data_IF_822149358952
#
_entry.id   IF_822149358952
#
_cell.length_a   1.000
_cell.length_b   1.000
_cell.length_c   1.000
_cell.angle_alpha   90.00
_cell.angle_beta   90.00
_cell.angle_gamma   90.00
#
_symmetry.space_group_name_H-M   'P 1'
#
loop_
_entity.id
_entity.type
_entity.pdbx_description
1 polymer ?
#
# COMPACT_ATOMS: atom_id res chain seq x y z
N UNK A 1 -11.43 20.92 -2.18
CA UNK A 1 -10.86 20.67 -3.70
C UNK A 1 -10.37 19.29 -3.56
N UNK A 2 -10.38 18.58 -4.41
CA UNK A 2 -10.25 17.03 -4.92
C UNK A 2 -9.22 16.56 -5.81
N UNK A 3 -8.01 15.97 -5.78
CA UNK A 3 -7.13 15.46 -6.69
C UNK A 3 -6.92 14.18 -6.52
N UNK A 4 -6.55 13.86 -7.68
CA UNK A 4 -6.35 11.80 -8.00
C UNK A 4 -6.16 11.45 -9.59
N UNK A 5 -6.40 10.20 -9.56
CA UNK A 5 -6.08 10.08 -11.10
C UNK A 5 -6.84 8.39 -11.09
N UNK A 6 -7.83 8.70 -11.35
CA UNK A 6 -9.50 7.15 -11.62
C UNK A 6 -8.37 5.82 -12.80
N UNK A 7 -7.49 6.32 -13.01
CA UNK A 7 -7.27 5.19 -14.03
C UNK A 7 -6.12 4.50 -13.09
N UNK A 8 -5.70 4.73 -11.97
CA UNK A 8 -4.71 3.74 -10.60
C UNK A 8 -5.66 2.91 -10.23
N UNK A 9 -5.45 2.50 -8.83
CA UNK A 9 -5.61 2.01 -8.08
C UNK A 9 -6.95 1.95 -8.14
N UNK A 10 -7.98 1.36 -8.28
CA UNK A 10 -9.52 1.34 -7.83
C UNK A 10 -9.52 1.09 -6.27
N UNK A 11 -10.77 1.61 -5.86
CA UNK A 11 -11.16 1.88 -4.36
C UNK A 11 -10.96 0.07 -3.86
N UNK A 12 -10.21 -0.35 -3.07
CA UNK A 12 -10.17 -1.22 -2.24
C UNK A 12 -11.51 -2.11 -1.94
N UNK A 13 -11.94 -3.19 -2.64
CA UNK A 13 -13.18 -3.98 -1.65
C UNK A 13 -13.45 -3.98 -0.36
N UNK A 14 -14.38 -3.19 0.68
CA UNK A 14 -14.47 -2.80 1.95
C UNK A 14 -14.83 -4.98 1.84
N UNK A 15 -14.13 -5.40 2.79
CA UNK A 15 -14.44 -6.59 3.49
C UNK A 15 -15.94 -7.01 3.17
N UNK A 16 -16.53 -7.68 2.32
CA UNK A 16 -18.00 -8.02 2.46
C UNK A 16 -17.72 -9.33 3.20
N UNK A 17 -18.08 -9.43 4.57
CA UNK A 17 -18.00 -10.44 5.52
C UNK A 17 -18.92 -12.31 4.56
N UNK A 18 -19.83 -11.50 3.65
CA UNK A 18 -20.94 -12.63 3.21
C UNK A 18 -20.21 -12.92 1.85
N UNK A 19 -19.54 -14.09 1.05
CA UNK A 19 -19.42 -14.11 -0.19
C UNK A 19 -21.07 -14.20 -0.97
N UNK A 20 -22.02 -14.32 -0.23
CA UNK A 20 -23.77 -14.45 -1.03
C UNK A 20 -24.05 -12.93 -0.98
N UNK A 21 -23.64 -12.04 -0.49
CA UNK A 21 -23.89 -10.61 -0.40
C UNK A 21 -22.93 -9.39 -1.78
N UNK A 22 -21.99 -10.45 -2.22
CA UNK A 22 -21.52 -9.80 -3.15
C UNK A 22 -21.52 -8.68 -4.46
N UNK A 23 -23.17 -9.32 -4.55
CA UNK A 23 -23.86 -8.73 -5.70
C UNK A 23 -24.24 -7.19 -5.11
N UNK A 24 -24.49 -6.88 -4.06
CA UNK A 24 -24.87 -6.03 -3.39
C UNK A 24 -23.48 -4.40 -3.14
N UNK A 25 -22.60 -5.18 -2.56
CA UNK A 25 -21.57 -4.02 -2.60
C UNK A 25 -20.42 -3.94 -3.39
N UNK A 26 -20.72 -3.78 -4.82
CA UNK A 26 -19.61 -3.27 -5.90
C UNK A 26 -18.82 -1.84 -5.24
N UNK A 27 -17.95 -1.95 -5.18
CA UNK A 27 -16.45 -0.72 -4.41
C UNK A 27 -17.31 -0.20 -6.26
N UNK A 28 -17.93 1.43 -5.93
CA UNK A 28 -18.43 1.96 -6.94
C UNK A 28 -17.10 3.31 -6.79
N UNK A 29 -16.78 4.31 -7.77
CA UNK A 29 -15.78 5.10 -7.82
C UNK A 29 -16.47 6.73 -7.29
N UNK A 30 -15.18 7.20 -6.44
CA UNK A 30 -16.07 8.57 -6.16
C UNK A 30 -16.88 9.15 -7.13
N UNK A 31 -16.47 9.26 -8.39
CA UNK A 31 -17.46 9.91 -9.55
C UNK A 31 -18.77 9.56 -9.78
N UNK A 32 -19.27 7.96 -9.21
CA UNK A 32 -20.70 7.31 -9.69
C UNK A 32 -21.29 7.97 -8.26
N UNK A 33 -20.72 8.71 -7.02
CA UNK A 33 -21.82 9.18 -6.14
C UNK A 33 -22.53 10.84 -6.45
N UNK A 34 -24.19 10.25 -5.97
CA UNK A 34 -25.05 11.21 -6.62
C UNK A 34 -24.81 12.60 -6.01
N UNK A 35 -23.88 12.99 -4.77
CA UNK A 35 -23.18 14.30 -4.73
C UNK A 35 -22.14 14.74 -5.54
N UNK A 36 -21.43 13.65 -6.35
CA UNK A 36 -20.35 14.30 -6.84
C UNK A 36 -20.97 15.50 -8.13
N UNK A 37 -21.54 15.00 -8.48
CA UNK A 37 -22.45 16.41 -9.08
C UNK A 37 -22.85 17.81 -8.85
N UNK A 38 -22.94 17.27 -7.21
CA UNK A 38 -23.66 18.54 -7.32
C UNK A 38 -22.37 19.13 -6.44
N UNK A 39 -21.03 18.79 -5.89
CA UNK A 39 -20.41 18.93 -5.45
C UNK A 39 -19.04 19.57 -6.60
N UNK A 40 -18.66 18.84 -7.49
CA UNK A 40 -17.67 19.17 -8.39
C UNK A 40 -17.98 19.80 -9.42
N UNK A 41 -17.74 21.20 -9.40
CA UNK A 41 -18.44 22.31 -11.12
C UNK A 41 -17.46 22.27 -11.63
N UNK A 42 -16.11 21.84 -10.92
CA UNK A 42 -14.88 22.51 -12.16
C UNK A 42 -14.03 21.14 -12.16
N UNK A 43 -13.82 21.08 -13.81
CA UNK A 43 -12.50 19.78 -13.40
C UNK A 43 -11.28 20.57 -14.01
N UNK A 44 -10.15 20.55 -13.89
CA UNK A 44 -8.98 20.81 -14.51
C UNK A 44 -8.52 19.51 -14.47
N UNK A 45 -8.06 19.36 -16.20
CA UNK A 45 -7.01 17.88 -16.20
C UNK A 45 -5.51 18.93 -16.81
N UNK A 46 -4.64 18.01 -15.62
CA UNK A 46 -3.00 18.33 -16.30
C UNK A 46 -2.67 16.86 -17.17
N UNK A 47 -1.86 18.22 -18.07
CA UNK A 47 -1.61 17.03 -19.49
C UNK A 47 0.12 16.67 -19.32
N UNK A 48 0.80 18.06 -18.60
CA UNK A 48 1.83 17.73 -18.44
C UNK A 48 3.05 16.62 -17.56
N UNK A 49 3.35 15.94 -17.89
CA UNK A 49 4.29 14.75 -17.21
C UNK A 49 5.69 15.20 -16.58
N UNK A 50 5.55 15.51 -15.02
CA UNK A 50 7.15 16.38 -14.77
C UNK A 50 8.25 14.94 -14.13
N UNK A 51 7.80 13.51 -13.62
CA UNK A 51 8.25 12.80 -13.19
C UNK A 51 9.35 12.10 -14.05
N UNK A 52 9.02 11.96 -15.40
CA UNK A 52 9.83 11.10 -16.14
C UNK A 52 9.92 12.44 -17.37
N UNK A 53 11.31 12.89 -17.71
CA UNK A 53 11.80 12.92 -18.71
C UNK A 53 11.58 12.70 -20.30
N UNK A 54 12.05 11.22 -20.14
CA UNK A 54 12.05 10.38 -21.53
C UNK A 54 11.16 10.58 -22.27
N UNK A 55 10.86 10.78 -23.54
CA UNK A 55 10.06 10.70 -24.24
C UNK A 55 9.18 9.51 -24.46
N UNK A 56 9.92 8.40 -24.83
CA UNK A 56 10.02 6.93 -25.40
C UNK A 56 9.59 6.39 -23.94
N UNK A 57 9.86 6.63 -23.05
CA UNK A 57 9.29 6.26 -21.65
C UNK A 57 7.68 6.80 -21.10
N UNK A 58 7.48 8.00 -21.22
CA UNK A 58 6.00 8.73 -20.64
C UNK A 58 5.33 8.20 -22.08
N UNK A 59 5.40 7.72 -23.24
CA UNK A 59 4.50 7.13 -24.63
C UNK A 59 4.34 5.17 -23.80
N UNK A 60 5.49 4.97 -23.07
CA UNK A 60 5.00 3.61 -22.68
C UNK A 60 3.88 3.71 -21.72
N UNK A 61 4.69 4.11 -20.48
CA UNK A 61 3.77 4.43 -19.10
C UNK A 61 1.95 4.82 -19.83
N UNK A 62 1.68 5.75 -20.59
CA UNK A 62 0.79 6.31 -21.53
C UNK A 62 0.04 4.93 -21.78
N UNK A 63 0.28 4.10 -22.77
CA UNK A 63 0.15 2.78 -23.23
C UNK A 63 -0.14 1.90 -21.99
N UNK A 64 -0.08 1.82 -20.90
CA UNK A 64 0.12 0.94 -19.49
C UNK A 64 -1.40 1.93 -19.40
N UNK A 65 -1.38 3.13 -18.93
CA UNK A 65 -2.31 3.61 -18.57
C UNK A 65 -3.92 3.40 -19.25
N UNK A 66 -4.03 3.19 -19.96
CA UNK A 66 -4.90 2.94 -21.48
C UNK A 66 -5.23 1.88 -21.47
N UNK A 67 -4.33 0.99 -21.32
CA UNK A 67 -4.78 -0.66 -21.57
C UNK A 67 -3.59 -0.90 -23.08
N UNK A 68 -3.27 -0.42 -23.49
CA UNK A 68 -2.92 -0.19 -25.15
C UNK A 68 -1.24 -0.88 -25.16
N UNK A 69 -1.66 -2.25 -24.96
CA UNK A 69 -0.36 -3.13 -24.88
C UNK A 69 0.66 -3.75 -25.65
N UNK A 70 -0.35 -3.68 -27.09
CA UNK A 70 0.26 -4.54 -28.13
C UNK A 70 1.58 -4.27 -29.13
N UNK A 71 2.54 -2.86 -28.59
CA UNK A 71 3.41 -1.93 -29.23
C UNK A 71 4.26 -2.11 -28.09
N UNK A 72 4.21 -2.63 -27.00
CA UNK A 72 5.48 -2.13 -25.63
C UNK A 72 5.56 -3.83 -24.73
N UNK A 73 4.71 -4.81 -24.83
CA UNK A 73 5.51 -5.83 -24.39
C UNK A 73 6.92 -6.28 -24.81
N UNK A 74 7.18 -6.16 -25.76
CA UNK A 74 8.59 -6.50 -26.08
C UNK A 74 9.92 -5.51 -25.24
N UNK A 75 9.15 -4.19 -24.98
CA UNK A 75 9.96 -3.11 -24.42
C UNK A 75 9.91 -3.37 -23.28
N UNK A 76 8.90 -3.88 -22.73
CA UNK A 76 8.67 -4.23 -20.86
C UNK A 76 9.93 -4.83 -20.62
N UNK A 77 9.61 -6.53 -21.67
CA UNK A 77 10.22 -7.77 -21.37
C UNK A 77 11.86 -7.77 -21.39
N UNK A 78 12.26 -6.56 -22.23
CA UNK A 78 13.79 -6.08 -21.94
C UNK A 78 13.91 -5.84 -20.96
N UNK A 79 13.01 -4.94 -19.81
CA UNK A 79 13.54 -4.74 -18.75
C UNK A 79 13.85 -5.28 -17.43
N UNK A 80 13.74 -6.71 -17.96
CA UNK A 80 13.99 -7.86 -16.57
C UNK A 80 14.97 -8.06 -16.47
N UNK A 81 16.55 -7.12 -17.04
CA UNK A 81 17.55 -7.57 -16.46
C UNK A 81 17.93 -7.34 -15.57
N UNK A 82 19.16 -7.31 -15.31
CA UNK A 82 19.71 -7.09 -13.80
C UNK A 82 19.96 -5.63 -13.98
N UNK A 83 19.65 -4.84 -12.73
CA UNK A 83 20.39 -3.22 -12.76
C UNK A 83 21.67 -3.13 -12.28
N UNK A 84 22.43 -2.54 -13.14
CA UNK A 84 23.75 -2.26 -12.32
C UNK A 84 23.70 -0.77 -12.02
N UNK A 85 23.84 -0.76 -10.21
CA UNK A 85 23.81 -0.43 -9.37
C UNK A 85 25.28 0.81 -9.22
N UNK A 86 24.92 1.79 -9.76
CA UNK A 86 26.69 3.03 -9.58
C UNK A 86 26.56 3.92 -8.03
N UNK A 87 25.38 3.48 -6.97
CA UNK A 87 25.11 4.13 -5.67
C UNK A 87 25.22 2.72 -5.07
N UNK A 88 25.33 3.03 -3.13
CA UNK A 88 25.17 2.40 -2.62
C UNK A 88 23.64 2.02 -1.96
N UNK A 89 22.87 2.73 -2.49
CA UNK A 89 21.16 2.29 -2.42
C UNK A 89 20.58 1.48 -3.33
N UNK A 90 20.23 0.34 -2.62
CA UNK A 90 19.58 -0.57 -3.29
C UNK A 90 17.85 0.25 -3.67
N UNK A 91 17.20 -0.39 -4.56
CA UNK A 91 16.08 -0.07 -5.43
C UNK A 91 15.18 -0.65 -4.43
N UNK A 92 13.96 0.34 -4.59
CA UNK A 92 12.64 -0.59 -3.89
C UNK A 92 11.60 -1.45 -4.76
N UNK A 93 11.88 -2.39 -4.59
CA UNK A 93 10.64 -3.08 -4.84
C UNK A 93 8.93 -2.92 -4.67
N UNK A 94 8.43 -3.57 -5.38
CA UNK A 94 6.92 -3.39 -5.90
C UNK A 94 6.55 -4.69 -5.85
N UNK A 95 5.35 -5.07 -4.44
CA UNK A 95 4.28 -6.59 -4.91
C UNK A 95 3.06 -6.43 -4.89
N UNK A 96 2.27 -6.88 -5.30
CA UNK A 96 0.99 -7.18 -5.19
C UNK A 96 0.49 -7.40 -4.23
N UNK A 97 1.30 -7.98 -2.91
CA UNK A 97 0.71 -8.72 -1.78
C UNK A 97 1.78 -8.01 -0.67
N UNK A 98 0.98 -7.90 0.46
CA UNK A 98 1.66 -7.43 1.42
C UNK A 98 2.94 -8.63 2.31
N UNK A 99 1.95 -9.90 1.97
CA UNK A 99 3.04 -11.02 2.46
C UNK A 99 4.34 -11.34 1.62
N UNK A 100 4.51 -10.91 0.25
CA UNK A 100 5.36 -10.47 -0.51
C UNK A 100 6.57 -9.76 0.08
N UNK A 101 5.98 -8.61 -0.12
CA UNK A 101 6.30 -7.55 0.79
C UNK A 101 7.32 -7.72 2.27
N UNK A 102 6.58 -8.48 3.04
CA UNK A 102 7.16 -8.78 4.66
C UNK A 102 8.03 -9.91 4.31
N UNK A 103 8.15 -11.03 3.17
CA UNK A 103 8.95 -11.80 3.22
C UNK A 103 10.12 -11.30 2.23
N UNK A 104 10.01 -10.09 1.47
CA UNK A 104 11.14 -9.73 0.56
C UNK A 104 12.13 -8.43 1.70
N UNK A 105 11.51 -7.69 2.52
CA UNK A 105 11.77 -7.15 3.65
C UNK A 105 12.50 -8.04 4.71
N UNK A 106 12.16 -8.59 4.97
CA UNK A 106 12.82 -10.09 6.01
C UNK A 106 13.86 -10.61 5.52
N UNK A 107 14.10 -11.04 4.23
CA UNK A 107 15.33 -11.50 3.77
C UNK A 107 16.37 -10.17 3.60
N UNK A 108 15.79 -9.49 3.31
CA UNK A 108 16.48 -8.25 3.16
C UNK A 108 17.46 -8.08 4.46
N UNK A 109 16.23 -8.07 5.39
CA UNK A 109 17.16 -7.80 6.92
C UNK A 109 18.03 -8.35 7.57
N UNK A 110 17.95 -10.03 6.97
CA UNK A 110 18.66 -10.92 7.37
C UNK A 110 20.28 -11.40 7.05
N UNK A 111 20.04 -10.75 5.88
CA UNK A 111 21.30 -10.21 5.29
C UNK A 111 22.13 -9.28 5.77
N UNK A 112 21.61 -8.42 6.04
CA UNK A 112 22.34 -7.13 7.36
C UNK A 112 23.40 -7.66 8.26
N UNK A 113 24.42 -7.46 7.97
CA UNK A 113 25.45 -7.73 9.58
C UNK A 113 25.69 -7.07 10.81
N UNK A 114 24.84 -5.76 10.95
CA UNK A 114 24.38 -5.32 11.29
C UNK A 114 23.56 -5.70 13.04
N UNK A 115 23.56 -5.64 14.57
CA UNK A 115 22.79 -6.13 15.81
C UNK A 115 21.38 -5.83 15.29
N UNK A 116 20.62 -6.96 15.48
CA UNK A 116 19.17 -6.43 15.93
C UNK A 116 18.71 -5.84 16.95
N UNK A 117 17.47 -4.86 16.74
CA UNK A 117 16.90 -4.19 17.75
C UNK A 117 15.21 -4.57 17.23
N UNK A 118 14.75 -4.33 18.54
CA UNK A 118 13.80 -5.01 18.74
C UNK A 118 12.73 -3.88 19.24
N UNK A 119 11.68 -3.73 19.08
CA UNK A 119 10.84 -2.93 19.06
C UNK A 119 9.33 -3.79 19.67
N UNK A 120 8.81 -3.83 20.34
CA UNK A 120 7.65 -4.28 20.85
C UNK A 120 6.35 -3.76 20.85
N UNK A 121 5.57 -3.49 19.89
CA UNK A 121 4.19 -2.58 20.54
C UNK A 121 3.72 -2.91 21.88
N UNK A 122 2.85 -2.04 21.97
CA UNK A 122 2.02 -1.89 23.61
C UNK A 122 1.25 -1.41 22.95
N UNK A 123 -0.29 -2.43 23.55
CA UNK A 123 -1.45 -2.24 22.69
C UNK A 123 -2.24 -1.93 24.20
N UNK A 124 -2.92 -1.07 24.35
CA UNK A 124 -3.70 -0.89 25.57
C UNK A 124 -5.79 -0.29 25.05
N UNK A 125 -6.36 -1.52 25.94
CA UNK A 125 -7.58 -1.16 25.63
C UNK A 125 -8.71 -0.73 26.94
N UNK A 126 -9.23 0.53 26.86
CA UNK A 126 -9.52 1.18 27.61
C UNK A 126 -10.96 0.88 28.09
N UNK A 127 -11.52 0.15 28.84
CA UNK A 127 -13.02 -0.08 29.21
C UNK A 127 -13.34 1.24 29.18
N UNK A 128 -14.79 1.80 28.79
CA UNK A 128 -15.55 2.54 28.80
C UNK A 128 -16.44 2.73 30.32
N UNK A 129 -16.42 1.77 30.86
CA UNK A 129 -17.16 1.56 32.13
C UNK A 129 -16.82 0.74 33.13
N UNK A 130 -16.73 0.68 34.43
CA UNK A 130 -16.68 0.30 35.21
C UNK A 130 -17.12 -1.29 35.28
N UNK A 131 -16.43 -2.36 34.98
CA UNK A 131 -16.56 -3.71 35.17
C UNK A 131 -17.25 -4.06 36.80
N UNK A 132 -18.72 -3.98 36.70
CA UNK A 132 -19.24 -4.53 37.79
C UNK A 132 -18.42 -5.86 37.67
N UNK A 133 -18.44 -6.68 38.80
CA UNK A 133 -18.10 -7.75 39.38
C UNK A 133 -17.67 -8.58 38.00
N UNK A 134 -16.22 -8.52 38.25
CA UNK A 134 -15.22 -9.36 37.82
C UNK A 134 -14.91 -10.67 36.78
N UNK A 135 -16.27 -10.24 35.83
CA UNK A 135 -16.47 -11.05 34.69
C UNK A 135 -16.02 -10.43 33.55
N UNK A 136 -14.60 -10.58 32.70
CA UNK A 136 -14.03 -10.10 31.72
C UNK A 136 -15.40 -10.50 30.31
N UNK A 137 -15.88 -9.39 30.11
CA UNK A 137 -17.09 -9.71 29.21
C UNK A 137 -16.21 -9.73 27.61
N UNK A 138 -17.26 -10.51 27.28
CA UNK A 138 -16.63 -11.05 25.80
C UNK A 138 -16.04 -10.18 24.78
N UNK A 139 -16.40 -8.99 24.60
CA UNK A 139 -16.06 -7.67 24.03
C UNK A 139 -14.55 -7.32 24.27
N UNK A 140 -13.71 -7.92 25.35
CA UNK A 140 -12.22 -8.07 25.51
C UNK A 140 -11.68 -9.24 25.06
N UNK A 141 -12.22 -10.01 24.54
CA UNK A 141 -11.73 -11.40 23.66
C UNK A 141 -12.09 -11.08 22.16
N UNK A 142 -13.30 -10.30 21.91
CA UNK A 142 -13.49 -9.32 20.85
C UNK A 142 -12.54 -8.49 20.24
N UNK A 143 -11.85 -7.85 21.50
CA UNK A 143 -10.95 -7.11 21.16
C UNK A 143 -10.08 -7.71 21.04
N UNK A 144 -9.02 -8.30 20.73
CA UNK A 144 -7.77 -8.91 20.27
C UNK A 144 -7.93 -9.36 18.58
N UNK A 145 -9.44 -9.58 18.41
CA UNK A 145 -9.04 -9.41 16.93
C UNK A 145 -9.08 -7.62 16.53
N UNK A 146 -9.36 -6.40 17.07
CA UNK A 146 -8.94 -5.49 16.54
C UNK A 146 -7.52 -5.18 15.87
N UNK A 147 -6.87 -5.53 16.72
CA UNK A 147 -5.67 -5.47 16.40
C UNK A 147 -4.87 -6.14 15.08
N UNK A 148 -5.55 -6.75 14.84
CA UNK A 148 -5.64 -7.35 13.57
C UNK A 148 -5.04 -6.69 12.17
N UNK A 149 -5.97 -5.71 12.06
CA UNK A 149 -6.40 -4.75 11.15
C UNK A 149 -5.55 -3.90 10.80
N UNK A 150 -4.03 -3.58 12.14
CA UNK A 150 -3.22 -2.63 12.53
C UNK A 150 -1.93 -2.62 11.55
N UNK A 151 -1.71 -1.36 11.23
CA UNK A 151 -0.50 -1.42 10.24
C UNK A 151 0.90 -1.42 11.00
N UNK A 152 0.56 -1.31 12.21
CA UNK A 152 1.83 -1.71 13.05
C UNK A 152 1.98 -3.29 13.71
N UNK A 153 3.00 -3.76 13.39
CA UNK A 153 3.26 -5.28 13.83
C UNK A 153 3.19 -5.03 15.11
N UNK A 154 3.23 -6.38 16.05
CA UNK A 154 3.52 -5.95 17.51
C UNK A 154 5.14 -6.38 17.39
N UNK A 155 6.04 -6.61 17.01
CA UNK A 155 7.27 -7.11 17.17
C UNK A 155 7.54 -6.07 15.56
N UNK A 156 8.77 -5.35 16.04
CA UNK A 156 9.31 -4.42 14.82
C UNK A 156 10.69 -5.07 14.91
N UNK A 157 11.22 -5.50 14.24
CA UNK A 157 13.10 -5.85 14.07
C UNK A 157 13.55 -4.93 13.40
N UNK A 158 14.61 -4.47 14.05
CA UNK A 158 15.56 -3.52 12.98
C UNK A 158 17.03 -3.57 13.25
N UNK A 159 17.69 -3.61 11.88
CA UNK A 159 19.09 -3.76 12.03
C UNK A 159 19.66 -2.68 11.67
N UNK A 160 21.11 -2.53 11.90
CA UNK A 160 22.03 -1.00 11.76
C UNK A 160 22.80 -1.55 10.45
N UNK A 161 22.23 -1.21 9.07
CA UNK A 161 23.39 -1.32 7.84
C UNK A 161 24.22 -0.51 8.44
N UNK A 162 25.26 -0.98 7.70
CA UNK A 162 26.94 -0.33 7.60
C UNK A 162 26.49 0.74 6.57
N UNK A 163 25.45 0.76 5.99
CA UNK A 163 25.55 2.07 4.69
C UNK A 163 24.32 3.24 5.99
N UNK A 164 25.42 4.14 5.54
CA UNK A 164 24.94 5.26 6.91
C UNK A 164 23.45 6.18 5.85
N UNK A 165 22.05 5.67 6.27
CA UNK A 165 21.27 6.66 5.66
C UNK A 165 20.21 6.33 6.46
N UNK A 166 19.90 7.58 7.55
CA UNK A 166 18.16 7.62 7.68
C UNK A 166 18.04 9.53 6.67
N UNK A 167 17.46 9.42 5.70
CA UNK A 167 17.28 10.77 5.38
C UNK A 167 16.59 10.46 3.39
N UNK A 168 15.50 10.49 3.84
CA UNK A 168 14.39 11.63 3.53
C UNK A 168 12.49 10.90 3.93
#
# INVERSE_FOLDING_TARGET
VLSGDFLQLPPELCYVPDYSQLGRHRSQFAFDAHSWKKCIKHVAILTQVFRQMNPVFLRLLESVRYGRLNKIVSTIQKLNRPIAYAAQVEPTELFPTRKQVEDANACRLNRLAGPERCHNAVDEIIPQERLVDGLIPEEFEVGKNWFKDMLAPERLVLKVSPASWLSC
#
